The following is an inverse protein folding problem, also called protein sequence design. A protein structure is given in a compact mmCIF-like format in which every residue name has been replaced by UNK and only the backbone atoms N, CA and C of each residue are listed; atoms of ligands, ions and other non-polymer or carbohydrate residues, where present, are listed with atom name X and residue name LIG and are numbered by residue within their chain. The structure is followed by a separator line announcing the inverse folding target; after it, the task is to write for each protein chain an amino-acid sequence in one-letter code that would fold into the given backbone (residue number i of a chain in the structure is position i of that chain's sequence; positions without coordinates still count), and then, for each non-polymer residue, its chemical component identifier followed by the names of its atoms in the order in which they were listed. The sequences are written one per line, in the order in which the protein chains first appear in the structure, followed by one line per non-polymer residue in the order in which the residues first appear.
data_IF_015937129376
#
_entry.id   IF_015937129376
#
_cell.length_a   1.000
_cell.length_b   1.000
_cell.length_c   1.000
_cell.angle_alpha   90.00
_cell.angle_beta   90.00
_cell.angle_gamma   90.00
#
_symmetry.space_group_name_H-M   'P 1'
#
loop_
_entity.id
_entity.type
_entity.pdbx_description
1 polymer ?
#
# COMPACT_ATOMS: atom_id res chain seq x y z
N UNK A 1 6.53 1.85 -7.05
CA UNK A 1 7.21 3.01 -6.27
C UNK A 1 6.20 4.11 -6.92
N UNK A 2 6.03 3.94 -7.99
CA UNK A 2 5.04 4.83 -9.11
C UNK A 2 3.40 5.47 -8.20
N UNK A 3 3.22 3.91 -8.28
CA UNK A 3 1.39 4.07 -6.97
C UNK A 3 1.97 4.49 -5.69
N UNK A 4 2.50 4.58 -5.15
CA UNK A 4 2.66 5.63 -3.80
C UNK A 4 2.57 6.95 -3.96
N UNK A 5 3.58 7.21 -5.36
CA UNK A 5 3.53 8.90 -5.50
C UNK A 5 1.98 9.28 -5.39
N UNK A 6 0.66 8.55 -6.06
CA UNK A 6 -0.40 8.64 -6.83
C UNK A 6 -1.71 8.60 -5.28
N UNK A 7 -0.96 8.25 -4.21
CA UNK A 7 -1.94 8.12 -2.87
C UNK A 7 -2.14 9.27 -2.23
N UNK A 8 -3.65 9.37 -1.46
CA UNK A 8 -4.00 10.24 -0.68
C UNK A 8 -3.07 10.99 0.14
N UNK A 9 -2.04 10.13 0.92
CA UNK A 9 -0.84 10.14 1.72
C UNK A 9 0.39 11.41 1.05
N UNK A 10 0.87 10.52 0.18
CA UNK A 10 1.53 11.71 -0.30
C UNK A 10 1.10 13.00 -0.81
N UNK A 11 -0.01 12.67 -1.82
CA UNK A 11 -0.31 13.66 -2.22
C UNK A 11 -0.56 14.99 -1.45
N UNK A 12 -1.47 14.84 -0.42
CA UNK A 12 -1.34 15.67 0.74
C UNK A 12 0.26 15.86 1.05
N UNK A 13 1.20 15.05 1.36
CA UNK A 13 2.28 15.86 1.65
C UNK A 13 2.96 16.92 0.52
N UNK A 14 3.00 16.37 -0.65
CA UNK A 14 3.28 17.47 -1.77
C UNK A 14 2.44 18.57 -1.84
N UNK A 15 1.37 18.33 -1.88
CA UNK A 15 0.46 19.86 -2.22
C UNK A 15 1.04 20.73 -1.42
N UNK A 16 0.73 20.12 -0.34
CA UNK A 16 1.28 21.09 1.38
C UNK A 16 2.81 21.78 1.21
N UNK A 17 3.78 21.05 0.74
CA UNK A 17 5.28 21.48 1.17
C UNK A 17 5.31 21.76 -0.12
N UNK A 18 5.55 21.28 -1.39
CA UNK A 18 6.01 21.82 -2.88
C UNK A 18 4.90 22.55 -3.46
N UNK A 19 3.23 22.74 -2.93
CA UNK A 19 2.49 23.01 -4.12
C UNK A 19 1.85 24.52 -3.48
N UNK A 20 2.01 24.36 -1.98
CA UNK A 20 1.66 25.45 -0.79
C UNK A 20 -0.15 25.21 -0.95
N UNK A 21 -0.75 24.19 -1.26
CA UNK A 21 -2.05 24.28 -1.62
C UNK A 21 -2.99 23.28 -0.68
N UNK A 22 -3.70 23.57 0.12
CA UNK A 22 -4.06 25.10 0.83
C UNK A 22 -2.84 25.23 1.35
N UNK A 23 -2.27 26.65 1.51
CA UNK A 23 -1.11 27.29 2.04
C UNK A 23 -1.68 27.26 3.72
N UNK A 24 -3.07 27.56 4.07
CA UNK A 24 -3.69 28.01 5.64
C UNK A 24 -5.02 27.88 5.54
N UNK A 25 -5.97 27.52 6.13
CA UNK A 25 -7.00 27.36 6.19
C UNK A 25 -7.64 28.33 6.49
N UNK A 26 -6.96 29.89 6.32
CA UNK A 26 -7.63 31.08 6.37
C UNK A 26 -7.22 32.28 4.84
N UNK A 27 -7.13 31.31 4.16
CA UNK A 27 -6.50 31.66 2.81
C UNK A 27 -7.04 31.06 1.67
N UNK A 28 -7.61 31.46 1.04
CA UNK A 28 -7.97 30.81 -0.14
C UNK A 28 -7.35 30.58 -1.26
N UNK A 29 -8.09 29.93 -2.39
CA UNK A 29 -7.19 29.16 -3.28
C UNK A 29 -6.54 29.76 -4.65
N UNK A 30 -5.31 29.91 -4.11
CA UNK A 30 -4.36 31.01 -4.81
C UNK A 30 -4.43 30.80 -6.43
N UNK A 31 -5.40 29.93 -7.33
CA UNK A 31 -5.52 29.58 -8.41
C UNK A 31 -6.76 30.49 -8.97
N UNK A 32 -7.70 30.86 -7.94
CA UNK A 32 -8.94 30.49 -8.13
C UNK A 32 -10.24 30.54 -8.95
N UNK A 33 -10.68 31.26 -9.81
CA UNK A 33 -11.69 30.28 -10.84
C UNK A 33 -10.97 29.69 -11.68
N UNK A 34 -9.44 29.23 -12.20
CA UNK A 34 -8.92 28.90 -12.83
C UNK A 34 -8.33 27.21 -12.01
N UNK A 35 -8.94 27.15 -10.94
CA UNK A 35 -8.60 25.82 -10.71
C UNK A 35 -9.45 24.48 -10.88
N UNK A 36 -9.11 23.79 -11.70
CA UNK A 36 -9.37 22.24 -12.91
C UNK A 36 -9.22 21.17 -11.63
N UNK A 37 -8.52 21.60 -10.56
CA UNK A 37 -8.21 20.23 -9.35
C UNK A 37 -7.65 19.14 -10.15
N UNK A 38 -7.91 17.95 -9.87
CA UNK A 38 -7.20 16.59 -10.61
C UNK A 38 -7.91 16.37 -12.54
N UNK A 39 -8.28 17.06 -12.66
CA UNK A 39 -9.10 17.13 -14.14
C UNK A 39 -8.42 17.84 -15.44
N UNK A 40 -7.43 18.11 -15.59
CA UNK A 40 -6.22 18.35 -15.86
C UNK A 40 -5.11 17.86 -16.05
N UNK A 41 -4.04 17.56 -16.77
CA UNK A 41 -2.89 17.19 -16.95
C UNK A 41 -2.06 18.14 -16.27
N UNK A 42 -0.99 17.93 -15.57
CA UNK A 42 -0.26 16.31 -15.35
C UNK A 42 -1.13 15.56 -14.31
N UNK A 43 -2.75 16.24 -13.41
CA UNK A 43 -2.94 15.78 -12.08
C UNK A 43 -3.82 15.24 -12.51
N UNK A 44 -4.46 14.83 -13.61
CA UNK A 44 -5.31 13.82 -14.21
C UNK A 44 -4.57 12.33 -13.93
N UNK A 45 -3.34 11.97 -14.17
CA UNK A 45 -3.07 10.81 -13.75
C UNK A 45 -2.98 10.77 -12.25
N UNK A 46 -3.31 11.09 -11.32
CA UNK A 46 -3.35 11.22 -9.97
C UNK A 46 -4.53 9.85 -9.55
N UNK A 47 -5.89 9.90 -11.10
CA UNK A 47 -6.84 9.17 -10.54
C UNK A 47 -6.30 7.95 -11.36
N UNK A 48 -5.38 7.63 -11.71
CA UNK A 48 -4.91 6.58 -11.95
C UNK A 48 -4.56 5.51 -11.27
N UNK A 49 -4.33 5.90 -9.42
CA UNK A 49 -3.81 4.81 -8.43
C UNK A 49 -5.40 4.71 -8.41
N UNK A 50 -6.68 4.63 -8.65
CA UNK A 50 -7.80 3.74 -8.17
C UNK A 50 -7.75 2.83 -9.00
N UNK A 51 -7.04 3.21 -10.01
CA UNK A 51 -7.39 1.35 -10.83
C UNK A 51 -6.06 0.74 -10.90
N UNK A 52 -4.66 1.43 -10.65
CA UNK A 52 -3.71 0.32 -10.13
C UNK A 52 -4.04 -0.27 -8.62
N UNK A 53 -4.64 -0.13 -7.80
CA UNK A 53 -4.77 -0.48 -6.56
C UNK A 53 -5.76 -1.97 -6.58
N UNK A 54 -6.58 -1.93 -7.99
CA UNK A 54 -7.51 -2.96 -8.24
C UNK A 54 -6.02 -3.89 -8.89
N UNK A 55 -5.45 -3.99 -9.80
CA UNK A 55 -4.24 -4.72 -10.16
C UNK A 55 -3.05 -5.06 -9.16
N UNK A 56 -3.15 -4.41 -7.82
CA UNK A 56 -2.20 -4.68 -6.48
C UNK A 56 -3.26 -6.28 -6.03
N UNK A 57 -4.39 -6.16 -6.01
CA UNK A 57 -4.93 -7.35 -5.66
C UNK A 57 -4.58 -8.40 -6.43
N UNK A 58 -4.58 -8.21 -7.84
CA UNK A 58 -3.93 -10.01 -8.58
C UNK A 58 -2.74 -9.72 -8.16
N UNK A 59 -1.65 -8.79 -8.25
CA UNK A 59 -0.32 -9.37 -7.39
C UNK A 59 0.04 -9.68 -6.20
N UNK A 60 -0.67 -9.49 -5.31
CA UNK A 60 -0.35 -9.90 -4.09
C UNK A 60 -0.40 -11.16 -3.83
N UNK A 61 -1.41 -12.43 -4.58
CA UNK A 61 -1.39 -13.66 -4.31
C UNK A 61 -0.06 -14.62 -4.77
N UNK A 62 0.67 -13.66 -5.79
CA UNK A 62 1.85 -13.28 -6.33
C UNK A 62 3.01 -13.62 -5.46
N UNK A 63 2.88 -12.81 -4.48
CA UNK A 63 4.33 -12.09 -3.69
C UNK A 63 4.02 -13.43 -2.99
N UNK A 64 2.83 -13.78 -2.18
CA UNK A 64 2.15 -14.75 -1.22
C UNK A 64 2.87 -16.06 -1.41
N UNK A 65 2.48 -16.29 -2.64
CA UNK A 65 3.49 -17.76 -3.88
C UNK A 65 5.25 -17.55 -3.97
N UNK A 66 5.46 -16.25 -3.65
CA UNK A 66 7.00 -16.26 -3.63
C UNK A 66 7.59 -16.83 -2.69
N UNK A 67 7.17 -16.46 -1.22
CA UNK A 67 7.28 -16.67 0.38
C UNK A 67 6.87 -17.98 0.35
N UNK A 68 6.02 -18.93 -0.20
CA UNK A 68 6.01 -20.10 -0.44
C UNK A 68 7.27 -20.94 -0.89
N UNK A 69 7.69 -20.93 -2.22
CA UNK A 69 8.82 -21.11 -3.00
C UNK A 69 10.04 -20.26 -1.95
N UNK A 70 10.21 -19.36 -1.50
CA UNK A 70 11.24 -19.04 -0.63
C UNK A 70 11.83 -20.06 0.79
N UNK A 71 10.41 -20.66 1.55
CA UNK A 71 10.68 -21.57 2.65
C UNK A 71 10.98 -23.30 2.06
N UNK A 72 10.91 -23.46 0.32
CA UNK A 72 11.47 -24.63 -0.34
C UNK A 72 12.67 -24.95 -0.63
N UNK A 73 13.79 -25.25 -0.24
CA UNK A 73 15.06 -25.88 -0.22
C UNK A 73 15.35 -27.43 -0.87
N UNK A 74 15.35 -27.50 -2.01
CA UNK A 74 15.75 -28.54 -2.53
C UNK A 74 14.50 -29.87 -2.57
N UNK A 75 13.53 -29.26 -2.33
CA UNK A 75 12.38 -30.15 -1.78
C UNK A 75 12.08 -30.25 0.18
N UNK A 76 12.92 -29.85 0.76
CA UNK A 76 12.47 -29.47 2.33
C UNK A 76 12.21 -28.08 2.40
N UNK A 77 11.13 -28.65 3.26
CA UNK A 77 10.68 -26.63 4.13
C UNK A 77 12.51 -26.69 4.79
N UNK A 78 12.32 -25.49 4.14
CA UNK A 78 13.78 -24.94 5.19
C UNK A 78 13.22 -22.84 5.17
N UNK A 79 14.01 -22.44 6.18
CA UNK A 79 14.12 -21.29 6.40
C UNK A 79 15.73 -20.41 6.52
N UNK A 80 15.62 -19.20 5.55
CA UNK A 80 16.65 -18.87 5.37
C UNK A 80 16.82 -17.04 5.91
N UNK A 81 17.56 -16.26 6.07
CA UNK A 81 16.92 -14.90 6.12
C UNK A 81 16.83 -14.69 4.57
N UNK A 82 16.76 -15.02 3.55
CA UNK A 82 16.34 -14.56 2.33
C UNK A 82 14.37 -14.77 2.50
N UNK A 83 14.19 -16.06 3.31
CA UNK A 83 12.78 -16.78 3.14
C UNK A 83 12.04 -15.16 4.30
N UNK A 84 12.84 -14.51 5.18
CA UNK A 84 12.27 -14.01 6.11
C UNK A 84 12.11 -12.61 5.70
N UNK A 85 13.08 -11.95 4.67
CA UNK A 85 13.20 -10.98 3.92
C UNK A 85 12.07 -10.59 3.09
N UNK A 86 11.86 -11.78 2.89
CA UNK A 86 10.82 -12.24 1.35
C UNK A 86 9.33 -11.72 1.99
N UNK A 87 8.98 -12.53 3.16
CA UNK A 87 7.95 -12.47 3.93
C UNK A 87 7.81 -11.53 4.81
N UNK A 88 8.64 -10.41 5.32
CA UNK A 88 8.87 -9.40 5.85
C UNK A 88 7.71 -8.65 5.06
N UNK A 89 8.58 -8.41 3.86
CA UNK A 89 8.22 -7.13 2.96
C UNK A 89 6.96 -7.88 2.05
N UNK A 90 6.11 -8.73 2.07
CA UNK A 90 4.64 -9.46 1.48
C UNK A 90 3.85 -9.23 2.56
N UNK A 91 4.16 -9.10 3.90
CA UNK A 91 3.36 -8.82 4.76
C UNK A 91 3.63 -7.33 4.99
N UNK A 92 5.00 -6.55 4.79
CA UNK A 92 4.58 -5.18 4.70
C UNK A 92 3.53 -4.42 3.44
N UNK A 93 3.33 -5.62 2.44
CA UNK A 93 3.07 -4.57 1.27
C UNK A 93 1.53 -5.07 1.23
N UNK A 94 0.51 -6.11 1.93
CA UNK A 94 -0.23 -6.11 2.85
C UNK A 94 -0.55 -5.71 3.21
N UNK A 95 -0.26 -5.01 4.33
CA UNK A 95 -0.67 -4.49 5.22
C UNK A 95 -1.17 -2.95 4.81
N UNK A 96 -0.20 -2.50 3.59
CA UNK A 96 0.12 -1.18 2.82
C UNK A 96 -1.50 -1.02 2.25
N UNK A 97 -1.39 -2.71 1.69
CA UNK A 97 -2.73 -2.40 0.48
C UNK A 97 -3.95 -2.56 1.36
N UNK A 98 -3.91 -3.20 2.31
CA UNK A 98 -5.21 -3.04 3.09
C UNK A 98 -5.76 -2.22 3.97
N UNK A 99 -4.32 -1.32 4.62
CA UNK A 99 -4.95 -0.23 4.90
C UNK A 99 -5.47 1.17 4.15
N UNK A 100 -5.05 1.32 3.03
CA UNK A 100 -5.67 1.78 2.28
C UNK A 100 -7.29 2.37 1.94
N UNK A 101 -7.25 3.57 1.63
CA UNK A 101 -8.83 3.92 1.68
C UNK A 101 -9.76 4.03 0.71
N UNK A 102 -9.01 2.97 0.00
CA UNK A 102 -9.81 2.57 -1.38
C UNK A 102 -10.01 0.85 -1.08
N UNK A 103 -9.43 0.28 -0.01
CA UNK A 103 -10.12 -1.05 0.45
C UNK A 103 -10.96 -0.50 1.88
N UNK A 104 -11.07 0.44 2.05
CA UNK A 104 -12.23 0.89 3.96
C UNK A 104 -13.17 1.19 2.65
N UNK A 105 -13.03 1.69 1.36
CA UNK A 105 -14.21 2.13 0.58
C UNK A 105 -14.81 0.53 0.05
N UNK A 106 -13.71 -0.09 -0.39
CA UNK A 106 -14.73 -1.54 -1.31
C UNK A 106 -15.32 -2.69 0.15
N UNK A 107 -14.77 -2.28 1.26
CA UNK A 107 -15.82 -3.21 2.25
C UNK A 107 -16.76 -2.33 2.65
N UNK A 108 -16.80 -1.03 2.88
CA UNK A 108 -18.02 -0.87 3.53
C UNK A 108 -18.56 0.74 2.56
N UNK A 109 -18.39 1.24 1.85
CA UNK A 109 -18.16 2.17 1.49
C UNK A 109 -19.60 2.64 0.54
N UNK A 110 -20.71 1.19 0.58
CA UNK A 110 -21.65 1.20 -0.11
C UNK A 110 -23.01 0.69 0.79
N UNK A 111 -22.69 0.95 2.05
CA UNK A 111 -23.74 0.39 2.95
C UNK A 111 -24.83 1.79 3.29
N UNK A 112 -25.38 1.96 3.18
CA UNK A 112 -27.08 3.02 3.63
C UNK A 112 -27.53 2.68 4.70
N UNK A 113 -27.46 1.81 5.61
CA UNK A 113 -27.64 1.25 6.71
C UNK A 113 -26.38 -0.04 6.97
N UNK A 114 -25.73 0.00 8.91
CA UNK A 114 -25.23 -0.85 9.37
C UNK A 114 -25.48 -1.67 10.16
N UNK A 115 -27.06 -1.50 10.88
CA UNK A 115 -27.88 -2.60 11.23
C UNK A 115 -28.99 -3.54 10.97
N UNK A 116 -29.23 -2.75 9.65
CA UNK A 116 -30.47 -3.59 9.00
C UNK A 116 -30.51 -5.14 8.85
N UNK A 117 -29.22 -5.84 8.80
CA UNK A 117 -29.44 -7.01 8.59
C UNK A 117 -28.17 -7.76 8.94
N UNK A 118 -27.87 -9.14 9.22
CA UNK A 118 -27.01 -9.86 9.46
C UNK A 118 -25.17 -9.51 8.71
N UNK A 119 -25.99 -9.53 7.51
CA UNK A 119 -24.48 -8.66 6.22
C UNK A 119 -24.15 -7.91 6.64
N UNK A 120 -25.02 -6.65 6.87
CA UNK A 120 -24.76 -5.57 7.11
C UNK A 120 -23.57 -5.15 8.07
N UNK A 121 -24.10 -5.69 9.26
CA UNK A 121 -23.14 -5.41 10.71
C UNK A 121 -21.93 -6.11 10.74
N UNK A 122 -22.07 -7.79 9.50
CA UNK A 122 -20.59 -7.70 9.33
C UNK A 122 -19.92 -7.03 8.55
N UNK A 123 -20.54 -6.67 7.51
CA UNK A 123 -19.33 -5.38 6.36
C UNK A 123 -19.20 -4.26 7.69
N UNK A 124 -19.88 -4.25 8.38
CA UNK A 124 -19.52 -2.86 9.35
C UNK A 124 -18.66 -3.09 10.46
N UNK A 125 -18.81 -4.52 10.17
CA UNK A 125 -17.24 -4.89 11.71
C UNK A 125 -16.38 -4.77 10.89
N UNK A 126 -16.08 -5.28 9.31
CA UNK A 126 -14.82 -5.31 8.67
C UNK A 126 -14.64 -3.70 8.58
N UNK A 127 -15.38 -3.36 8.01
CA UNK A 127 -15.17 -1.67 7.74
C UNK A 127 -14.59 -0.93 8.72
N UNK A 128 -14.66 -1.59 10.43
CA UNK A 128 -14.29 -0.99 11.33
C UNK A 128 -12.93 -1.25 11.47
N UNK A 129 -12.33 -2.49 11.30
CA UNK A 129 -11.26 -3.26 11.00
C UNK A 129 -9.82 -2.44 10.08
N UNK A 130 -10.99 -2.02 8.86
CA UNK A 130 -10.10 -1.27 7.86
C UNK A 130 -10.06 0.15 8.58
N UNK A 131 -11.01 0.92 9.20
CA UNK A 131 -11.07 2.26 9.58
C UNK A 131 -9.47 2.49 10.40
N UNK A 132 -9.36 1.12 11.59
CA UNK A 132 -8.08 1.10 12.33
C UNK A 132 -7.12 1.13 11.73
N UNK A 133 -7.05 -0.06 10.35
CA UNK A 133 -5.57 0.05 9.98
C UNK A 133 -5.54 1.01 9.00
N UNK A 134 -6.48 1.86 8.72
CA UNK A 134 -6.01 3.25 7.75
C UNK A 134 -5.78 4.23 8.72
N UNK A 135 -6.38 4.16 9.68
CA UNK A 135 -5.30 5.52 10.96
C UNK A 135 -4.15 5.11 10.92
N UNK A 136 -3.24 4.19 10.51
CA UNK A 136 -1.63 4.04 10.39
C UNK A 136 -1.23 3.48 9.10
N UNK A 137 -2.34 4.22 8.05
CA UNK A 137 -1.60 3.87 6.83
C UNK A 137 -0.40 4.29 6.19
N UNK A 138 0.07 5.49 6.72
CA UNK A 138 1.13 6.29 7.14
C UNK A 138 2.72 5.47 7.35
N UNK A 139 2.22 4.71 8.06
CA UNK A 139 3.30 3.78 8.81
C UNK A 139 3.62 2.71 8.13
N UNK A 140 2.46 2.18 7.35
CA UNK A 140 2.75 1.23 6.90
C UNK A 140 3.18 1.50 5.48
N UNK A 141 2.85 2.31 4.98
CA UNK A 141 3.52 3.20 3.69
C UNK A 141 4.75 3.43 3.74
N UNK A 142 5.55 3.31 5.07
CA UNK A 142 7.15 3.79 5.06
C UNK A 142 7.79 2.17 5.28
N UNK A 143 6.74 1.54 6.52
CA UNK A 143 7.72 -0.20 6.34
C UNK A 143 7.05 -0.80 4.89
N UNK A 144 6.82 -0.88 3.98
CA UNK A 144 6.78 -1.36 2.97
C UNK A 144 7.79 -0.63 2.12
N UNK A 145 7.92 0.73 2.31
CA UNK A 145 8.96 1.31 1.59
C UNK A 145 10.35 0.80 1.58
N UNK A 146 10.99 0.45 3.36
CA UNK A 146 11.86 0.06 4.00
C UNK A 146 12.21 -1.38 3.44
N UNK A 147 11.08 -2.26 3.43
CA UNK A 147 11.15 -3.51 3.25
C UNK A 147 11.23 -3.82 1.92
N UNK A 148 10.87 -3.48 1.15
CA UNK A 148 10.99 -3.33 -0.62
C UNK A 148 12.18 -3.13 -1.09
N UNK A 149 13.40 -2.04 -0.68
CA UNK A 149 14.15 -1.70 -0.94
C UNK A 149 15.10 -2.55 -0.04
N UNK A 150 15.11 -2.51 1.17
CA UNK A 150 15.97 -3.92 1.48
C UNK A 150 15.37 -5.72 1.15
N UNK A 151 14.56 -5.64 0.66
CA UNK A 151 14.36 -7.09 -0.03
C UNK A 151 15.24 -7.05 -1.48
N UNK A 152 14.99 -5.76 -1.97
CA UNK A 152 15.17 -5.95 -3.80
C UNK A 152 17.21 -5.79 -3.60
N UNK A 153 17.70 -4.53 -2.62
CA UNK A 153 18.86 -5.03 -2.30
C UNK A 153 19.27 -6.02 -1.86
N UNK A 154 18.78 -7.33 -0.62
CA UNK A 154 18.92 -8.22 -0.41
C UNK A 154 19.43 -9.34 -1.51
N UNK A 155 18.33 -9.68 -2.56
CA UNK A 155 17.81 -10.17 -3.05
C UNK A 155 19.41 -9.97 -4.75
N UNK A 156 19.29 -8.72 -4.57
CA UNK A 156 20.01 -8.00 -5.45
C UNK A 156 21.77 -8.94 -4.83
N UNK A 157 22.22 -8.66 -3.52
CA UNK A 157 23.33 -9.15 -3.32
C UNK A 157 23.74 -10.51 -3.23
N UNK A 158 22.48 -11.35 -2.83
CA UNK A 158 22.85 -12.46 -2.87
C UNK A 158 22.93 -12.63 -4.33
N UNK A 159 22.32 -12.71 -5.07
CA UNK A 159 22.24 -12.91 -7.28
C UNK A 159 23.70 -12.96 -7.16
N UNK A 160 23.89 -11.13 -7.11
CA UNK A 160 25.71 -11.47 -7.29
C UNK A 160 26.73 -11.67 -6.70
N UNK A 161 26.53 -13.22 -5.79
CA UNK A 161 27.47 -13.57 -5.05
C UNK A 161 28.27 -12.46 -3.98
N UNK A 162 27.53 -11.79 -3.55
CA UNK A 162 28.64 -10.87 -2.89
C UNK A 162 28.16 -11.46 -1.89
N UNK A 163 26.92 -11.59 -0.75
CA UNK A 163 26.58 -12.68 0.14
C UNK A 163 25.87 -13.56 -0.29
N UNK A 164 26.20 -14.55 0.83
CA UNK A 164 25.73 -15.78 0.64
C UNK A 164 24.25 -15.70 1.79
N UNK A 165 23.14 -16.40 1.18
CA UNK A 165 22.02 -16.33 1.81
C UNK A 165 22.46 -17.70 3.30
N UNK A 166 22.22 -17.28 4.38
CA UNK A 166 22.40 -17.90 5.66
C UNK A 166 21.03 -18.51 6.28
N UNK A 167 20.83 -19.98 5.93
CA UNK A 167 20.04 -20.89 6.18
C UNK A 167 19.94 -21.01 7.85
N UNK A 168 19.06 -21.05 8.42
CA UNK A 168 18.32 -21.06 9.82
C UNK A 168 17.94 -22.52 10.01
N UNK A 169 17.67 -23.02 8.96
CA UNK A 169 16.85 -24.14 8.92
C UNK A 169 16.84 -24.93 7.61
#
# INVERSE_FOLDING_TARGET
MLFRATCYYYRKAYYRSYFLDPPACAVGELRGNRYRGETAFPLVLQNLHRYLFYITFLYLPFLWSDVVHATRFGGSFGVGIGTLVILANTTALTLYSFSCHSARHLIGGSLDCFSCSAGARTRHAAWKGASALNARHMLFAWMSFFTVCSADLYVRLVASGVIHDIRLL
#
